data_IF_790068717101
#
_entry.id   IF_790068717101
#
_cell.length_a   1.000
_cell.length_b   1.000
_cell.length_c   1.000
_cell.angle_alpha   90.00
_cell.angle_beta   90.00
_cell.angle_gamma   90.00
#
_symmetry.space_group_name_H-M   'P 1'
#
loop_
_entity.id
_entity.type
_entity.pdbx_description
1 polymer ?
#
# COMPACT_ATOMS: atom_id res chain seq x y z
N UNK A 1 0.98 -3.04 18.56
CA UNK A 1 1.64 -2.79 19.23
C UNK A 1 2.19 -1.81 19.66
N UNK A 2 3.60 -1.79 19.08
CA UNK A 2 4.77 -0.90 19.80
C UNK A 2 4.97 0.13 19.31
N UNK A 3 4.06 0.87 18.39
CA UNK A 3 3.48 2.20 17.97
C UNK A 3 2.93 3.27 18.67
N UNK A 4 1.97 2.02 19.77
CA UNK A 4 0.40 3.02 20.27
C UNK A 4 1.25 2.65 21.90
N UNK A 5 2.23 2.14 22.40
CA UNK A 5 2.87 1.95 23.61
C UNK A 5 3.68 3.34 23.48
N UNK A 6 4.35 4.14 22.83
CA UNK A 6 5.11 4.77 22.48
C UNK A 6 4.55 6.44 22.54
N UNK A 7 2.88 6.02 21.84
CA UNK A 7 2.20 7.20 22.24
C UNK A 7 1.68 7.73 23.42
N UNK A 8 1.59 7.17 24.46
CA UNK A 8 0.80 7.43 25.61
C UNK A 8 2.26 7.57 26.52
N UNK A 9 3.01 7.13 26.53
CA UNK A 9 4.67 7.43 26.96
C UNK A 9 5.24 9.03 27.20
N UNK A 10 4.56 9.68 25.87
CA UNK A 10 4.64 11.04 25.37
C UNK A 10 3.94 12.46 26.15
N UNK A 11 2.66 11.90 26.54
CA UNK A 11 1.79 12.21 26.81
C UNK A 11 1.69 13.63 28.06
N UNK A 12 1.51 14.47 28.02
CA UNK A 12 2.11 15.79 29.10
C UNK A 12 0.76 16.01 30.04
N UNK A 13 1.25 16.44 31.32
CA UNK A 13 -0.09 16.29 32.70
C UNK A 13 -0.79 17.51 32.57
N UNK A 14 -1.17 18.94 31.82
CA UNK A 14 -2.37 19.65 32.06
C UNK A 14 -2.23 20.19 31.29
N UNK A 15 -3.40 20.99 31.17
CA UNK A 15 -4.62 21.75 29.95
C UNK A 15 -4.91 23.30 30.82
N UNK A 16 -5.18 24.11 29.76
CA UNK A 16 -6.03 25.33 29.84
C UNK A 16 -7.43 25.23 28.89
N UNK A 17 -8.37 25.29 29.30
CA UNK A 17 -9.57 25.12 28.14
C UNK A 17 -10.32 25.83 27.39
N UNK A 18 -10.34 25.35 26.00
CA UNK A 18 -10.90 26.00 24.83
C UNK A 18 -11.44 25.45 23.80
N UNK A 19 -12.67 25.90 23.16
CA UNK A 19 -13.64 25.39 22.78
C UNK A 19 -13.94 24.12 21.67
N UNK A 20 -12.67 23.71 21.14
CA UNK A 20 -11.93 22.68 20.72
C UNK A 20 -11.99 21.36 21.91
N UNK A 21 -12.25 21.63 22.88
CA UNK A 21 -12.48 20.52 23.97
C UNK A 21 -13.40 19.62 23.83
N UNK A 22 -14.63 20.20 23.41
CA UNK A 22 -15.53 19.31 23.24
C UNK A 22 -15.55 17.55 22.54
N UNK A 23 -15.18 18.21 21.42
CA UNK A 23 -14.76 16.73 20.31
C UNK A 23 -13.56 15.95 20.82
N UNK A 24 -12.38 16.92 21.56
CA UNK A 24 -11.19 15.80 21.73
C UNK A 24 -11.55 15.05 23.35
N UNK A 25 -12.73 15.71 24.10
CA UNK A 25 -12.99 15.38 25.29
C UNK A 25 -13.92 14.53 25.31
N UNK A 26 -14.80 14.15 24.29
CA UNK A 26 -15.52 13.43 24.03
C UNK A 26 -14.71 12.00 23.24
N UNK A 27 -13.57 12.31 22.58
CA UNK A 27 -13.10 11.56 21.92
C UNK A 27 -11.81 10.40 23.27
N UNK A 28 -11.18 11.40 24.28
CA UNK A 28 -10.94 11.00 25.63
C UNK A 28 -11.63 10.18 26.14
N UNK A 29 -12.62 10.22 26.45
CA UNK A 29 -13.65 9.96 26.91
C UNK A 29 -14.20 8.45 26.76
N UNK A 30 -14.17 8.47 25.34
CA UNK A 30 -14.73 7.22 24.78
C UNK A 30 -13.46 6.15 24.23
N UNK A 31 -12.37 7.02 23.95
CA UNK A 31 -11.01 6.30 23.60
C UNK A 31 -9.96 5.97 24.79
N UNK A 32 -10.08 6.82 25.89
CA UNK A 32 -9.41 6.49 26.84
C UNK A 32 -9.03 5.22 27.65
N UNK A 33 -10.07 4.61 28.15
CA UNK A 33 -9.86 3.48 29.05
C UNK A 33 -9.33 2.14 27.69
N UNK A 34 -10.05 2.45 26.53
CA UNK A 34 -10.24 1.56 25.44
C UNK A 34 -9.19 1.38 24.44
N UNK A 35 -8.32 2.32 23.96
CA UNK A 35 -7.33 2.87 23.29
C UNK A 35 -6.93 1.87 22.59
N UNK A 36 -6.56 0.31 22.96
CA UNK A 36 -5.67 -0.97 22.88
C UNK A 36 -7.18 -1.55 22.05
N UNK A 37 -7.76 -1.81 22.59
CA UNK A 37 -9.00 -2.22 21.91
C UNK A 37 -9.21 -1.38 20.63
N UNK A 38 -9.74 -0.32 20.27
CA UNK A 38 -9.31 0.49 19.22
C UNK A 38 -8.02 0.15 18.00
N UNK A 39 -6.86 0.57 18.78
CA UNK A 39 -5.82 -0.20 17.60
C UNK A 39 -6.23 -1.23 17.52
N UNK A 40 -6.28 -2.31 18.70
CA UNK A 40 -6.62 -3.91 18.45
C UNK A 40 -7.61 -3.97 17.33
N UNK A 41 -9.18 -3.40 16.96
CA UNK A 41 -9.89 -3.20 15.73
C UNK A 41 -9.44 -2.73 14.21
N UNK A 42 -9.02 -1.60 14.90
CA UNK A 42 -8.02 -1.07 13.25
C UNK A 42 -6.94 -2.26 12.42
N UNK A 43 -6.58 -2.69 13.57
CA UNK A 43 -5.13 -3.59 13.32
C UNK A 43 -6.40 -4.27 12.09
N UNK A 44 -6.93 -5.75 13.14
CA UNK A 44 -7.93 -6.60 12.86
C UNK A 44 -8.90 -6.13 11.70
N UNK A 45 -9.09 -5.29 11.04
CA UNK A 45 -9.99 -3.93 9.84
C UNK A 45 -8.90 -4.33 9.01
N UNK A 46 -7.68 -3.56 9.38
CA UNK A 46 -6.51 -3.21 8.16
C UNK A 46 -6.14 -4.81 7.68
N UNK A 47 -5.65 -5.86 8.95
CA UNK A 47 -5.74 -7.52 8.39
C UNK A 47 -6.77 -8.25 7.53
N UNK A 48 -7.81 -7.60 7.83
CA UNK A 48 -8.96 -8.44 7.13
C UNK A 48 -9.09 -7.82 5.91
N UNK A 49 -9.28 -6.81 5.61
CA UNK A 49 -9.28 -5.57 4.08
C UNK A 49 -7.94 -6.31 3.42
N UNK A 50 -7.02 -6.05 4.03
CA UNK A 50 -5.84 -6.51 2.64
C UNK A 50 -5.36 -8.07 3.16
N UNK A 51 -6.05 -9.03 4.27
CA UNK A 51 -5.74 -10.34 3.75
C UNK A 51 -6.62 -10.98 2.99
N UNK A 52 -7.87 -10.35 2.56
CA UNK A 52 -8.56 -11.25 1.81
C UNK A 52 -7.97 -11.20 0.60
N UNK A 53 -7.38 -10.90 0.11
CA UNK A 53 -6.74 -10.33 -1.67
C UNK A 53 -5.56 -11.20 -1.99
N UNK A 54 -4.93 -11.83 -0.88
CA UNK A 54 -3.94 -12.91 -0.73
C UNK A 54 -4.47 -14.28 -1.47
N UNK A 55 -6.23 -14.68 -1.06
CA UNK A 55 -6.77 -15.69 -1.49
C UNK A 55 -6.89 -15.76 -2.96
N UNK A 56 -7.37 -14.24 -4.08
CA UNK A 56 -7.68 -14.68 -4.98
C UNK A 56 -6.61 -14.80 -6.14
N UNK A 57 -5.31 -14.76 -5.67
CA UNK A 57 -4.03 -14.59 -6.72
C UNK A 57 -3.34 -15.53 -6.38
N UNK A 58 -4.25 -17.15 -6.06
CA UNK A 58 -3.35 -18.26 -5.59
C UNK A 58 -2.85 -18.60 -7.14
N UNK A 59 -2.89 -18.48 -8.23
CA UNK A 59 -2.88 -19.29 -9.66
C UNK A 59 -1.37 -18.25 -9.78
N UNK A 60 -1.65 -17.04 -9.80
CA UNK A 60 -0.08 -16.50 -10.02
C UNK A 60 0.97 -16.72 -8.79
N UNK A 61 0.58 -16.96 -7.42
CA UNK A 61 1.58 -17.36 -6.84
C UNK A 61 2.21 -18.78 -7.09
N UNK A 62 1.52 -19.93 -7.60
CA UNK A 62 1.95 -21.34 -8.44
C UNK A 62 2.53 -21.08 -9.51
N UNK A 63 2.56 -20.13 -10.60
CA UNK A 63 3.10 -20.12 -11.29
C UNK A 63 4.49 -19.08 -11.61
N UNK A 64 4.44 -18.44 -10.25
CA UNK A 64 6.00 -17.60 -9.74
C UNK A 64 6.50 -19.01 -9.15
N UNK A 65 6.27 -20.07 -8.26
CA UNK A 65 7.09 -20.36 -7.73
C UNK A 65 7.23 -21.50 -8.65
N UNK A 66 6.63 -22.15 -9.24
CA UNK A 66 6.79 -23.52 -10.90
C UNK A 66 6.86 -22.75 -11.98
N UNK A 67 8.03 -21.71 -12.36
CA UNK A 67 8.38 -21.05 -13.07
C UNK A 67 9.37 -21.84 -14.09
N UNK A 68 8.81 -21.99 -15.32
CA UNK A 68 9.38 -22.64 -16.19
C UNK A 68 10.49 -21.24 -17.44
N UNK A 69 12.24 -21.64 -17.76
CA UNK A 69 12.52 -20.88 -18.43
C UNK A 69 11.82 -21.49 -20.07
N UNK A 70 11.84 -20.38 -21.10
CA UNK A 70 11.19 -20.55 -22.12
C UNK A 70 12.49 -20.90 -23.30
N UNK A 71 13.77 -20.50 -22.48
CA UNK A 71 15.01 -20.67 -23.19
C UNK A 71 15.14 -19.27 -24.41
N UNK A 72 14.38 -18.17 -24.57
CA UNK A 72 14.21 -17.29 -25.46
C UNK A 72 14.13 -16.31 -24.54
N UNK A 73 14.74 -15.07 -24.93
CA UNK A 73 15.19 -13.74 -24.24
C UNK A 73 14.80 -12.50 -25.11
N UNK A 74 14.20 -12.20 -24.94
CA UNK A 74 13.41 -10.41 -25.20
C UNK A 74 14.56 -9.49 -25.61
N UNK A 75 14.54 -8.96 -26.93
CA UNK A 75 15.05 -8.19 -27.49
C UNK A 75 15.85 -6.80 -26.86
N UNK A 76 14.98 -6.64 -25.45
CA UNK A 76 15.25 -5.08 -25.28
C UNK A 76 15.75 -5.17 -23.77
N UNK A 77 15.47 -5.56 -22.95
CA UNK A 77 15.97 -6.01 -21.45
C UNK A 77 16.60 -7.76 -21.50
N UNK A 78 16.84 -8.42 -22.38
CA UNK A 78 17.62 -9.56 -22.58
C UNK A 78 17.04 -11.01 -21.59
N UNK A 79 15.86 -10.41 -20.91
CA UNK A 79 15.14 -10.97 -19.92
C UNK A 79 14.63 -12.43 -20.92
N UNK A 80 14.41 -13.72 -20.08
CA UNK A 80 13.42 -14.50 -20.62
C UNK A 80 11.70 -14.71 -20.52
N UNK A 81 11.43 -15.15 -21.55
CA UNK A 81 9.54 -14.38 -21.84
C UNK A 81 9.04 -15.34 -20.40
N UNK A 82 9.59 -16.47 -19.85
CA UNK A 82 9.00 -16.77 -18.43
C UNK A 82 9.32 -15.92 -17.29
N UNK A 83 9.97 -15.17 -17.55
CA UNK A 83 9.64 -13.91 -16.20
C UNK A 83 8.56 -13.41 -16.50
N UNK A 84 8.06 -12.76 -17.93
CA UNK A 84 7.16 -11.69 -17.98
C UNK A 84 5.99 -12.93 -18.05
N UNK A 85 5.52 -13.82 -17.92
CA UNK A 85 4.74 -14.86 -18.00
C UNK A 85 4.39 -15.01 -16.61
N UNK A 86 5.31 -15.74 -15.85
CA UNK A 86 5.03 -16.40 -14.62
C UNK A 86 5.31 -15.52 -13.09
N UNK A 87 6.30 -14.95 -13.65
CA UNK A 87 6.71 -13.64 -12.52
C UNK A 87 6.49 -12.10 -12.10
N UNK A 88 6.65 -11.32 -13.55
CA UNK A 88 5.61 -10.15 -13.60
C UNK A 88 4.41 -10.03 -13.12
N UNK A 89 3.53 -10.63 -13.78
CA UNK A 89 2.06 -10.66 -13.11
C UNK A 89 2.25 -10.50 -11.73
N UNK A 90 2.62 -11.67 -10.73
CA UNK A 90 2.60 -11.79 -9.54
C UNK A 90 3.16 -10.35 -8.69
N UNK A 91 4.64 -10.19 -9.34
CA UNK A 91 5.23 -8.94 -8.43
C UNK A 91 4.30 -7.56 -9.38
N UNK A 92 3.85 -7.48 -9.91
CA UNK A 92 2.88 -6.40 -9.76
C UNK A 92 1.69 -6.50 -9.03
N UNK A 93 1.28 -7.43 -8.88
CA UNK A 93 -0.19 -7.66 -8.05
C UNK A 93 0.51 -7.59 -6.84
N UNK A 94 1.45 -7.91 -6.19
CA UNK A 94 1.92 -7.99 -4.92
C UNK A 94 2.48 -6.33 -4.48
N UNK A 95 3.18 -5.87 -5.31
CA UNK A 95 3.61 -4.01 -5.10
C UNK A 95 1.91 -3.45 -5.30
N UNK A 96 1.34 -3.63 -6.30
CA UNK A 96 0.09 -3.01 -6.44
C UNK A 96 -1.00 -3.23 -5.12
N UNK A 97 -0.68 -4.24 -4.50
CA UNK A 97 -1.58 -4.23 -3.42
C UNK A 97 -0.89 -3.96 -2.15
N UNK A 98 0.27 -3.75 -1.79
CA UNK A 98 1.58 -3.50 -1.00
C UNK A 98 0.95 -1.40 -1.25
N UNK A 99 1.06 -1.47 -2.45
CA UNK A 99 0.78 0.56 -2.29
C UNK A 99 -0.41 0.98 -1.48
N UNK A 100 -1.44 0.01 -2.02
CA UNK A 100 -3.11 0.09 -1.59
C UNK A 100 -3.14 0.22 0.07
N UNK A 101 -2.60 -0.95 0.72
CA UNK A 101 -2.15 -1.08 2.15
C UNK A 101 -1.61 0.18 2.49
N UNK A 102 -0.44 0.35 2.39
CA UNK A 102 0.16 1.47 3.14
C UNK A 102 -0.52 3.01 2.90
N UNK A 103 -1.46 3.34 1.78
CA UNK A 103 -2.33 4.61 1.92
C UNK A 103 -3.42 4.16 2.54
N UNK A 104 -3.70 2.70 3.54
CA UNK A 104 -5.11 2.82 4.01
C UNK A 104 -4.17 3.00 5.25
N UNK A 105 -3.17 2.37 5.65
CA UNK A 105 -2.05 2.64 7.00
C UNK A 105 -1.59 4.23 7.17
N UNK A 106 -1.40 4.93 5.97
CA UNK A 106 -1.29 6.51 6.31
C UNK A 106 -2.64 6.80 6.49
N UNK A 107 -3.46 6.53 6.07
CA UNK A 107 -5.12 7.42 6.14
C UNK A 107 -5.40 7.04 7.36
N UNK A 108 -5.40 6.11 8.31
CA UNK A 108 -5.75 5.41 9.18
C UNK A 108 -4.28 6.19 10.49
N UNK A 109 -3.35 6.32 10.31
CA UNK A 109 -2.19 6.90 10.71
C UNK A 109 -2.51 8.47 11.28
N UNK A 110 -2.80 9.11 9.85
CA UNK A 110 -3.17 10.28 9.91
C UNK A 110 -4.23 10.83 10.88
N UNK A 111 -5.67 10.11 10.51
CA UNK A 111 -6.65 10.43 11.38
C UNK A 111 -6.32 10.23 12.84
N UNK A 112 -5.84 9.21 13.29
CA UNK A 112 -5.39 8.64 14.67
C UNK A 112 -4.36 9.88 15.29
N UNK A 113 -3.41 10.59 14.18
CA UNK A 113 -2.42 11.92 14.76
C UNK A 113 -3.48 12.96 15.10
N UNK A 114 -4.83 13.17 13.89
CA UNK A 114 -5.73 14.43 14.36
C UNK A 114 -6.63 13.99 15.34
N UNK A 115 -7.15 13.10 15.65
CA UNK A 115 -8.01 12.66 16.95
C UNK A 115 -7.56 12.21 18.25
N UNK A 116 -5.74 12.21 18.35
CA UNK A 116 -5.59 12.32 19.41
C UNK A 116 -4.50 13.70 19.95
N UNK A 117 -5.10 14.99 19.44
CA UNK A 117 -4.72 16.01 19.27
C UNK A 117 -2.88 16.62 19.03
N UNK A 118 -2.23 15.84 17.95
CA UNK A 118 -1.18 16.22 17.65
C UNK A 118 -1.14 17.17 16.56
N UNK A 119 -1.90 17.91 16.07
CA UNK A 119 -1.77 18.92 15.08
C UNK A 119 -2.99 19.55 15.94
N UNK A 120 -2.28 20.73 16.21
CA UNK A 120 -3.09 22.39 16.86
C UNK A 120 -3.36 23.29 15.60
N UNK A 121 -4.31 23.47 15.46
CA UNK A 121 -5.12 24.81 14.81
C UNK A 121 -4.85 26.06 15.59
N UNK A 122 -3.94 26.54 16.46
CA UNK A 122 -4.27 27.66 16.44
C UNK A 122 -2.89 29.00 16.35
N UNK A 123 -3.97 30.18 16.21
CA UNK A 123 -3.40 30.85 15.27
C UNK A 123 -2.33 31.53 15.36
N UNK A 124 -1.23 31.45 15.90
CA UNK A 124 0.24 31.83 15.87
C UNK A 124 1.36 30.10 15.81
N UNK A 125 1.30 29.81 14.61
CA UNK A 125 2.61 29.06 14.17
C UNK A 125 2.07 27.21 13.97
N UNK A 126 1.54 26.63 13.50
CA UNK A 126 1.55 25.11 13.22
C UNK A 126 2.28 24.19 13.59
N UNK A 127 2.57 24.09 15.08
CA UNK A 127 3.65 23.12 15.29
C UNK A 127 2.99 21.36 15.67
N UNK A 128 2.80 21.23 14.54
CA UNK A 128 2.70 19.90 13.84
C UNK A 128 4.09 19.29 14.99
N UNK A 129 4.20 18.12 16.11
CA UNK A 129 4.87 17.53 16.80
C UNK A 129 5.71 16.91 16.14
N UNK A 130 7.42 17.11 16.36
CA UNK A 130 8.68 16.39 15.54
C UNK A 130 8.10 15.20 15.21
N UNK A 131 7.74 14.17 16.20
CA UNK A 131 7.65 12.82 16.33
C UNK A 131 6.29 12.73 15.25
N UNK A 132 5.28 13.37 15.21
CA UNK A 132 4.31 13.10 13.92
C UNK A 132 5.03 13.14 12.57
N UNK A 133 5.43 14.29 12.52
CA UNK A 133 6.43 14.13 10.75
C UNK A 133 7.26 12.91 11.00
N UNK A 134 8.12 12.76 11.87
CA UNK A 134 8.53 11.48 11.57
C UNK A 134 8.16 10.45 11.09
N UNK A 135 7.06 10.11 11.97
CA UNK A 135 6.10 8.92 11.83
C UNK A 135 6.00 8.54 10.05
N UNK A 136 5.05 9.80 9.90
CA UNK A 136 4.34 10.09 8.80
C UNK A 136 5.71 10.45 7.16
N UNK A 137 6.18 11.18 7.54
CA UNK A 137 7.86 11.09 6.50
C UNK A 137 8.34 9.65 6.51
N UNK A 138 8.34 8.28 7.88
CA UNK A 138 8.80 6.91 6.91
C UNK A 138 7.54 6.72 6.26
N UNK A 139 6.04 6.71 6.73
CA UNK A 139 5.23 6.17 5.84
C UNK A 139 4.90 6.73 4.75
N UNK A 140 5.34 7.80 4.02
CA UNK A 140 5.48 8.46 2.65
C UNK A 140 6.86 7.74 2.33
N UNK A 141 8.09 7.85 2.55
CA UNK A 141 9.34 7.45 1.93
C UNK A 141 9.00 5.34 1.72
N UNK A 142 8.32 4.89 2.47
CA UNK A 142 8.09 3.42 2.34
C UNK A 142 6.95 3.91 1.17
N UNK A 143 6.01 4.43 0.54
CA UNK A 143 5.06 4.56 -0.54
C UNK A 143 5.83 4.81 -1.44
N UNK A 144 6.68 5.99 -1.57
CA UNK A 144 8.18 6.40 -2.03
C UNK A 144 8.84 5.10 -2.79
N UNK A 145 9.24 4.39 -1.99
CA UNK A 145 10.08 3.24 -2.04
C UNK A 145 9.22 2.50 -3.54
N UNK A 146 8.19 1.97 -3.17
CA UNK A 146 6.93 1.26 -3.28
C UNK A 146 6.79 1.61 -4.94
N UNK A 147 6.12 2.36 -4.76
CA UNK A 147 6.64 3.43 -6.29
C UNK A 147 7.14 3.62 -7.21
N UNK A 148 8.09 3.52 -6.86
CA UNK A 148 9.48 3.09 -7.42
C UNK A 148 9.76 1.98 -7.60
N UNK A 149 9.78 0.98 -6.79
CA UNK A 149 9.47 -0.44 -7.34
C UNK A 149 8.95 -0.78 -8.54
N UNK A 150 7.31 -0.26 -8.70
CA UNK A 150 6.18 -0.11 -9.31
C UNK A 150 7.00 0.31 -11.37
N UNK A 151 7.36 1.40 -10.78
CA UNK A 151 8.07 2.04 -12.38
C UNK A 151 9.49 1.64 -12.85
N UNK A 152 9.69 0.61 -11.62
CA UNK A 152 10.94 -0.10 -12.33
C UNK A 152 10.34 -1.46 -12.99
N UNK A 153 9.29 -1.58 -12.29
CA UNK A 153 8.63 -2.72 -12.98
C UNK A 153 7.67 -2.58 -13.94
N UNK A 154 7.19 -1.73 -14.18
CA UNK A 154 6.27 -0.99 -15.20
C UNK A 154 7.27 -0.77 -16.65
N UNK A 155 8.41 -0.74 -16.54
CA UNK A 155 9.49 -0.66 -17.88
C UNK A 155 9.14 -2.28 -18.64
N UNK A 156 9.28 -3.18 -18.07
CA UNK A 156 8.81 -4.56 -18.53
C UNK A 156 7.50 -4.91 -18.95
N UNK A 157 6.26 -3.90 -18.86
CA UNK A 157 5.15 -3.96 -19.63
C UNK A 157 5.31 -2.94 -21.02
N UNK A 158 6.47 -2.15 -21.25
CA UNK A 158 6.41 -1.43 -22.09
C UNK A 158 6.64 -2.52 -23.44
N UNK A 159 6.77 -3.58 -23.13
CA UNK A 159 6.96 -4.36 -24.65
C UNK A 159 5.54 -5.29 -24.66
N UNK A 160 4.42 -4.93 -24.08
CA UNK A 160 3.30 -4.76 -24.64
C UNK A 160 2.37 -3.85 -25.12
N UNK A 161 2.64 -2.71 -25.21
CA UNK A 161 2.42 -1.84 -25.43
C UNK A 161 2.14 -1.47 -27.07
N UNK A 162 0.90 -2.12 -27.25
CA UNK A 162 0.74 -1.52 -28.94
C UNK A 162 -0.06 -0.13 -29.23
N UNK A 163 0.51 0.94 -28.53
CA UNK A 163 0.89 2.30 -28.88
C UNK A 163 1.90 2.49 -29.66
N UNK A 164 2.71 1.60 -30.06
CA UNK A 164 3.20 1.79 -31.58
C UNK A 164 2.83 1.14 -32.63
N UNK A 165 2.10 2.19 -33.96
CA UNK A 165 1.32 1.51 -34.99
C UNK A 165 2.01 0.33 -35.66
N UNK A 166 2.66 -0.56 -34.77
CA UNK A 166 2.93 -1.61 -36.21
C UNK A 166 3.59 -2.91 -34.91
N UNK A 167 3.07 -3.88 -35.13
CA UNK A 167 3.03 -5.47 -34.84
C UNK A 167 2.00 -6.19 -33.92
N UNK A 168 0.94 -7.01 -34.52
CA UNK A 168 0.30 -7.23 -33.15
C UNK A 168 -1.07 -7.88 -34.77
N UNK A 169 -1.23 -7.71 -35.57
CA UNK A 169 -2.32 -8.00 -35.83
C UNK A 169 -2.17 -9.29 -36.61
N UNK A 170 -1.11 -9.95 -36.31
CA UNK A 170 -0.78 -11.25 -36.91
C UNK A 170 -0.44 -12.57 -35.19
N UNK A 171 -0.75 -11.97 -34.27
CA UNK A 171 -0.39 -13.33 -33.20
C UNK A 171 -1.37 -13.86 -32.62
N UNK A 172 -3.12 -12.93 -32.85
CA UNK A 172 -3.91 -13.74 -32.35
C UNK A 172 -5.08 -14.19 -33.31
N UNK A 173 -4.78 -13.88 -35.02
CA UNK A 173 -5.50 -14.30 -36.17
C UNK A 173 -5.13 -15.73 -36.65
N UNK A 174 -4.33 -16.33 -35.66
CA UNK A 174 -4.02 -17.39 -36.28
C UNK A 174 -4.02 -18.86 -35.70
N UNK A 175 -4.85 -18.43 -34.04
CA UNK A 175 -5.15 -19.42 -33.30
C UNK A 175 -6.54 -19.77 -32.63
N UNK A 176 -7.35 -19.15 -33.36
CA UNK A 176 -8.88 -18.84 -33.08
C UNK A 176 -9.80 -19.73 -34.30
N UNK A 177 -9.57 -20.08 -35.29
CA UNK A 177 -10.12 -20.88 -36.40
C UNK A 177 -9.57 -22.16 -37.16
N UNK A 178 -9.63 -23.05 -35.94
CA UNK A 178 -9.62 -24.25 -36.32
C UNK A 178 -10.21 -25.24 -35.11
N UNK A 179 -11.30 -25.21 -34.73
CA UNK A 179 -12.51 -26.09 -34.49
C UNK A 179 -13.13 -26.72 -35.81
N UNK A 180 -12.98 -27.09 -36.53
CA UNK A 180 -13.99 -28.16 -37.73
C UNK A 180 -14.78 -29.06 -37.35
N UNK A 181 -15.47 -28.59 -36.58
CA UNK A 181 -17.19 -29.38 -37.39
C UNK A 181 -18.10 -28.44 -37.50
#
# INVERSE_FOLDING_TARGET
WGNLSIAERIAPAFRPSGADDDLIERYHDIVGDRAGLVRGAVALFLAAVTGASLGTNWNQWVLFTNRVDFGQRDATFKTDIGFYVFQLPFLTTVLSWLFSALILVLIVTLMSHVLNGGIRFHTNLDRVTPQVKAHVSVLLGALALVQGARYWLDRYQLTFSTRGAVDGATYTDVNVQLRVT
#
